data_IF_537391365147
#
_entry.id   IF_537391365147
#
_cell.length_a   1.000
_cell.length_b   1.000
_cell.length_c   1.000
_cell.angle_alpha   90.00
_cell.angle_beta   90.00
_cell.angle_gamma   90.00
#
_symmetry.space_group_name_H-M   'P 1'
#
loop_
_entity.id
_entity.type
_entity.pdbx_description
1 polymer ?
#
# COMPACT_ATOMS: atom_id res chain seq x y z
N UNK A 1 -7.80 22.54 15.24
CA UNK A 1 -9.06 21.06 15.37
C UNK A 1 -7.41 20.32 16.04
N UNK A 2 -7.45 19.16 16.85
CA UNK A 2 -6.89 18.55 17.38
C UNK A 2 -7.25 17.33 16.51
N UNK A 3 -6.39 16.36 15.78
CA UNK A 3 -6.90 14.91 14.90
C UNK A 3 -7.35 14.21 16.21
N UNK A 4 -8.38 13.86 15.77
CA UNK A 4 -8.93 13.29 16.67
C UNK A 4 -8.70 11.46 16.48
N UNK A 5 -8.19 11.04 15.03
CA UNK A 5 -7.67 10.13 15.08
C UNK A 5 -6.45 9.55 15.94
N UNK A 6 -5.09 10.68 16.07
CA UNK A 6 -3.96 10.44 16.44
C UNK A 6 -4.34 10.22 18.28
N UNK A 7 -4.95 10.23 18.74
CA UNK A 7 -5.42 10.25 20.22
C UNK A 7 -6.52 9.11 20.26
N UNK A 8 -6.74 8.05 19.19
CA UNK A 8 -7.50 7.10 19.07
C UNK A 8 -6.71 6.05 20.05
N UNK A 9 -7.21 5.60 20.85
CA UNK A 9 -6.24 4.12 21.92
C UNK A 9 -6.48 2.99 20.31
N UNK A 10 -5.78 2.12 20.44
CA UNK A 10 -5.25 1.48 19.56
C UNK A 10 -5.01 0.17 20.55
N UNK A 11 -5.73 -1.06 20.20
CA UNK A 11 -5.09 -2.36 20.78
C UNK A 11 -3.92 -3.09 20.34
N UNK A 12 -2.88 -2.29 20.94
CA UNK A 12 -1.40 -2.53 20.76
C UNK A 12 -0.67 -2.31 22.20
N UNK A 13 0.30 -3.66 22.72
CA UNK A 13 0.66 -3.90 23.58
C UNK A 13 2.00 -2.41 24.09
N UNK A 14 2.50 -2.06 23.23
CA UNK A 14 3.44 -1.13 23.20
C UNK A 14 2.93 0.62 22.78
N UNK A 15 2.11 0.84 21.87
CA UNK A 15 1.67 1.94 21.42
C UNK A 15 0.32 1.92 22.01
N UNK A 16 -0.10 3.21 22.80
CA UNK A 16 -1.50 3.24 23.45
C UNK A 16 -2.78 3.87 22.41
N UNK A 17 -1.75 4.31 21.63
CA UNK A 17 -2.81 6.20 20.33
C UNK A 17 -2.45 4.73 19.40
N UNK A 18 -3.11 6.06 18.19
CA UNK A 18 -2.51 5.48 16.58
C UNK A 18 -0.89 6.76 16.51
N UNK A 19 -1.04 7.82 17.53
CA UNK A 19 -0.16 8.73 16.98
C UNK A 19 0.94 8.18 17.22
N UNK A 20 1.20 7.73 18.47
CA UNK A 20 2.19 7.07 19.32
C UNK A 20 3.26 6.08 18.39
N UNK A 21 1.78 5.47 17.35
CA UNK A 21 2.45 3.81 16.56
C UNK A 21 3.01 4.93 15.39
N UNK A 22 2.69 5.68 14.94
CA UNK A 22 2.90 6.37 14.00
C UNK A 22 4.50 6.93 14.03
N UNK A 23 4.21 7.55 14.99
CA UNK A 23 5.67 8.03 15.61
C UNK A 23 7.25 7.24 15.91
N UNK A 24 6.42 6.12 16.45
CA UNK A 24 7.14 4.77 16.43
C UNK A 24 7.71 4.25 15.28
N UNK A 25 6.89 4.55 14.19
CA UNK A 25 7.25 3.88 12.53
C UNK A 25 7.92 4.67 12.11
N UNK A 26 7.56 6.24 12.05
CA UNK A 26 8.65 7.29 11.57
C UNK A 26 10.04 7.48 12.29
N UNK A 27 9.84 7.40 13.71
CA UNK A 27 11.33 7.04 14.07
C UNK A 27 12.11 5.28 13.73
N UNK A 28 11.81 4.50 12.98
CA UNK A 28 12.35 3.57 12.97
C UNK A 28 12.70 3.39 11.38
N UNK A 29 12.02 4.21 10.79
CA UNK A 29 12.13 4.11 8.99
C UNK A 29 13.89 5.29 8.86
N UNK A 30 13.53 6.62 9.82
CA UNK A 30 15.00 7.23 10.03
C UNK A 30 16.03 6.57 10.37
N UNK A 31 15.94 5.18 11.69
CA UNK A 31 16.66 4.87 11.90
C UNK A 31 17.17 3.38 10.95
N UNK A 32 16.91 3.24 9.92
CA UNK A 32 16.69 2.19 8.96
C UNK A 32 16.54 1.02 10.14
N UNK A 33 15.93 1.12 11.29
CA UNK A 33 15.42 -0.07 11.80
C UNK A 33 15.06 -1.35 10.90
N UNK A 34 15.04 -2.36 11.59
CA UNK A 34 14.88 -3.84 11.11
C UNK A 34 13.30 -4.12 11.53
N UNK A 35 12.76 -2.80 12.30
CA UNK A 35 11.37 -3.11 12.92
C UNK A 35 10.48 -2.40 12.16
N UNK A 36 10.69 -2.03 11.26
CA UNK A 36 9.89 -1.19 9.98
C UNK A 36 8.52 -1.90 9.95
N UNK A 37 9.12 -3.02 9.11
CA UNK A 37 8.39 -4.46 8.98
C UNK A 37 7.01 -4.53 10.11
N UNK A 38 7.64 -4.65 11.59
CA UNK A 38 6.60 -4.62 12.48
C UNK A 38 5.66 -3.76 12.60
N UNK A 39 5.49 -1.88 12.40
CA UNK A 39 5.11 -1.17 12.46
C UNK A 39 4.05 -1.52 11.45
N UNK A 40 4.18 -1.27 10.40
CA UNK A 40 3.25 -1.72 9.33
C UNK A 40 2.40 -2.76 8.92
N UNK A 41 2.81 -4.08 9.91
CA UNK A 41 2.04 -5.51 9.81
C UNK A 41 0.96 -4.62 11.03
N UNK A 42 1.39 -4.15 11.89
CA UNK A 42 0.66 -3.52 13.10
C UNK A 42 -1.04 -2.75 12.85
N UNK A 43 -0.22 -1.46 11.84
CA UNK A 43 -1.05 -0.34 11.22
C UNK A 43 -2.09 -1.72 10.04
N UNK A 44 -1.61 -2.57 9.32
CA UNK A 44 -2.62 -3.50 8.47
C UNK A 44 -3.42 -4.07 9.57
N UNK A 45 -2.87 -4.66 10.74
CA UNK A 45 -3.83 -5.87 11.65
C UNK A 45 -5.02 -5.04 12.24
N UNK A 46 -4.44 -4.01 12.82
CA UNK A 46 -5.55 -2.63 13.37
C UNK A 46 -7.02 -2.33 12.60
N UNK A 47 -6.51 -2.15 11.35
CA UNK A 47 -7.41 -1.82 10.22
C UNK A 47 -8.28 -0.95 10.06
N UNK A 48 -7.50 0.15 10.84
CA UNK A 48 -8.44 1.66 10.78
C UNK A 48 -7.85 2.47 9.66
N UNK A 49 -8.90 2.90 9.03
CA UNK A 49 -9.46 3.98 8.07
C UNK A 49 -8.34 5.07 8.25
N UNK A 50 -8.31 5.75 9.17
CA UNK A 50 -7.70 6.64 9.58
C UNK A 50 -5.91 6.42 9.62
N UNK A 51 -5.86 5.59 9.12
CA UNK A 51 -4.03 5.28 8.90
C UNK A 51 -3.75 5.72 7.59
N UNK A 52 -4.70 5.29 6.44
CA UNK A 52 -4.14 5.73 5.27
C UNK A 52 -3.75 6.98 5.15
N UNK A 53 -4.50 8.41 4.98
CA UNK A 53 -3.68 9.26 4.64
C UNK A 53 -2.38 9.42 5.09
N UNK A 54 -2.04 9.06 6.41
CA UNK A 54 -0.53 8.92 7.40
C UNK A 54 0.20 8.35 6.65
N UNK A 55 0.03 7.21 6.51
CA UNK A 55 0.82 5.65 5.88
C UNK A 55 1.40 6.77 4.41
N UNK A 56 0.74 7.19 3.69
CA UNK A 56 1.24 7.84 2.39
C UNK A 56 1.85 9.10 2.41
N UNK A 57 1.48 9.88 3.56
CA UNK A 57 2.25 10.70 3.36
C UNK A 57 3.65 10.23 4.16
N UNK A 58 3.89 9.40 5.08
CA UNK A 58 5.09 8.51 5.46
C UNK A 58 5.73 8.16 4.30
N UNK A 59 5.52 7.37 3.23
CA UNK A 59 5.83 7.16 2.05
C UNK A 59 6.62 7.80 1.00
N UNK A 60 5.82 9.01 0.72
CA UNK A 60 6.36 10.12 -0.21
C UNK A 60 7.52 10.97 0.89
N UNK A 61 7.76 10.13 1.70
CA UNK A 61 9.25 11.09 2.41
C UNK A 61 10.21 10.09 2.44
N UNK A 62 9.91 9.10 1.99
CA UNK A 62 10.51 7.56 2.28
C UNK A 62 11.09 6.83 0.28
N UNK A 63 12.22 7.45 0.76
CA UNK A 63 12.99 6.63 -0.77
C UNK A 63 13.55 5.40 -0.71
N UNK A 64 13.59 4.49 0.21
CA UNK A 64 13.41 2.63 0.25
C UNK A 64 12.20 2.64 0.12
N UNK A 65 12.39 1.72 -1.26
CA UNK A 65 11.63 0.61 -2.34
C UNK A 65 11.11 -0.28 -0.87
N UNK A 66 11.91 -0.88 -0.03
CA UNK A 66 11.69 -1.88 0.95
C UNK A 66 10.36 -1.09 1.81
N UNK A 67 10.66 -0.03 2.11
CA UNK A 67 9.48 0.79 2.97
C UNK A 67 8.09 0.75 2.33
N UNK A 68 8.29 1.45 0.96
CA UNK A 68 7.27 1.69 -0.13
C UNK A 68 6.11 0.27 0.38
N UNK A 69 7.04 -0.52 -0.24
CA UNK A 69 6.58 -1.59 -0.38
C UNK A 69 5.79 -2.24 0.74
N UNK A 70 6.22 -2.48 2.03
CA UNK A 70 5.20 -2.49 3.39
C UNK A 70 4.13 -1.91 3.33
N UNK A 71 4.50 -0.20 3.57
CA UNK A 71 3.33 0.83 3.51
C UNK A 71 2.42 0.48 2.87
N UNK A 72 2.46 0.37 1.45
CA UNK A 72 1.15 0.12 0.70
C UNK A 72 0.73 -1.20 0.80
N UNK A 73 1.25 -2.00 0.88
CA UNK A 73 1.11 -3.42 1.87
C UNK A 73 -0.18 -3.66 3.19
N UNK A 74 0.43 -2.88 4.18
CA UNK A 74 -0.57 -2.16 5.59
C UNK A 74 -1.87 -1.36 4.67
N UNK A 75 -1.67 -0.85 3.38
CA UNK A 75 -3.23 0.12 3.20
C UNK A 75 -4.04 -0.97 2.36
N UNK A 76 -4.42 -2.31 3.33
CA UNK A 76 -5.75 -3.28 3.26
C UNK A 76 -6.98 -2.37 3.50
N UNK A 77 -7.32 -1.07 4.02
CA UNK A 77 -8.75 -0.77 4.27
C UNK A 77 -8.16 0.33 4.01
N UNK A 78 -9.61 1.09 3.26
CA UNK A 78 -9.57 1.98 2.39
C UNK A 78 -10.64 2.84 3.34
N UNK A 79 -10.49 4.18 3.34
CA UNK A 79 -11.98 5.20 3.67
C UNK A 79 -12.76 5.41 3.04
N UNK A 80 -13.57 5.17 3.91
CA UNK A 80 -15.37 5.34 3.46
C UNK A 80 -15.33 7.04 2.91
N UNK A 81 -14.83 8.12 3.49
CA UNK A 81 -14.50 9.07 2.89
C UNK A 81 -13.91 9.07 1.24
N UNK A 82 -14.76 9.43 0.05
CA UNK A 82 -14.01 9.28 -1.02
C UNK A 82 -13.25 10.19 -0.99
N UNK A 83 -13.45 11.54 -0.77
CA UNK A 83 -12.65 12.87 -1.15
C UNK A 83 -10.96 12.74 -0.64
N UNK A 84 -11.27 11.83 0.85
CA UNK A 84 -9.92 11.91 1.35
C UNK A 84 -8.87 10.68 0.53
N UNK A 85 -10.21 9.55 -0.43
CA UNK A 85 -9.04 8.56 -1.22
C UNK A 85 -8.91 9.19 -2.33
N UNK A 86 -10.05 9.97 -2.91
CA UNK A 86 -9.50 11.01 -4.55
C UNK A 86 -7.97 11.80 -4.37
N UNK A 87 -8.21 12.31 -3.05
CA UNK A 87 -6.64 13.37 -3.04
C UNK A 87 -5.60 12.74 -3.17
N UNK A 88 -5.68 11.27 -2.76
CA UNK A 88 -4.19 10.82 -2.53
C UNK A 88 -3.68 9.14 -3.92
N UNK A 89 -4.91 9.19 -4.63
CA UNK A 89 -4.64 8.54 -5.70
C UNK A 89 -3.66 8.67 -6.77
N UNK A 90 -3.08 10.09 -6.83
CA UNK A 90 -1.59 10.52 -7.75
C UNK A 90 -0.45 10.12 -6.73
N UNK A 91 -0.88 10.28 -5.61
CA UNK A 91 0.73 10.17 -4.86
C UNK A 91 1.08 8.30 -5.03
N UNK A 92 -0.22 7.80 -5.31
CA UNK A 92 0.37 6.43 -5.21
C UNK A 92 0.61 6.23 -6.44
N UNK A 93 0.03 6.30 -7.61
CA UNK A 93 0.51 6.67 -8.92
C UNK A 93 1.77 6.95 -9.52
N UNK A 94 2.43 8.08 -8.44
CA UNK A 94 3.72 8.64 -8.24
C UNK A 94 4.57 7.86 -8.18
N UNK A 95 4.17 7.19 -6.93
CA UNK A 95 5.14 5.76 -6.36
C UNK A 95 5.20 4.69 -7.13
N UNK A 96 4.34 4.23 -8.32
CA UNK A 96 4.18 3.12 -8.84
C UNK A 96 5.22 3.58 -9.86
N UNK A 97 5.09 4.58 -10.93
CA UNK A 97 5.90 5.15 -11.51
C UNK A 97 7.10 5.55 -11.37
N UNK A 98 7.89 5.94 -9.93
CA UNK A 98 8.91 6.31 -9.83
C UNK A 98 9.67 5.21 -9.40
N UNK A 99 8.77 3.53 -9.13
CA UNK A 99 9.78 2.82 -9.20
C UNK A 99 10.75 1.60 -9.93
N UNK A 100 11.58 1.16 -9.68
CA UNK A 100 12.07 -0.04 -10.75
C UNK A 100 11.84 -1.39 -9.96
N UNK A 101 11.41 -1.37 -8.53
CA UNK A 101 11.38 -2.50 -7.96
C UNK A 101 9.56 -3.29 -7.78
N UNK A 102 9.67 -4.15 -8.51
CA UNK A 102 8.55 -5.13 -8.94
C UNK A 102 7.68 -4.99 -7.76
N UNK A 103 8.02 -5.46 -6.44
CA UNK A 103 6.99 -5.63 -5.72
C UNK A 103 6.22 -4.21 -4.94
N UNK A 104 6.73 -3.06 -5.26
CA UNK A 104 6.25 -1.88 -5.18
C UNK A 104 4.98 -1.59 -6.37
N UNK A 105 5.50 -1.93 -7.42
CA UNK A 105 4.35 -1.90 -8.54
C UNK A 105 3.02 -3.02 -8.25
N UNK A 106 3.08 -3.76 -7.92
CA UNK A 106 2.21 -5.15 -7.47
C UNK A 106 1.57 -4.53 -6.08
N UNK A 107 1.87 -4.11 -5.18
CA UNK A 107 1.65 -3.55 -4.00
C UNK A 107 0.62 -2.35 -3.87
N UNK A 108 1.52 -1.40 -4.99
CA UNK A 108 0.67 -0.42 -5.00
C UNK A 108 -0.61 -0.95 -6.64
N UNK A 109 -0.57 -1.48 -7.48
CA UNK A 109 -1.82 -1.96 -7.79
C UNK A 109 -2.68 -2.98 -7.11
N UNK A 110 -2.36 -3.56 -6.37
CA UNK A 110 -3.46 -3.69 -5.13
C UNK A 110 -3.65 -2.48 -4.89
N UNK A 111 -3.42 -1.57 -4.25
CA UNK A 111 -4.19 -0.42 -3.71
C UNK A 111 -5.05 0.10 -3.99
N UNK A 112 -4.54 0.84 -5.48
CA UNK A 112 -5.16 1.09 -6.86
C UNK A 112 -6.74 0.18 -6.98
N UNK A 113 -6.65 -1.44 -6.84
CA UNK A 113 -7.60 -2.46 -6.96
C UNK A 113 -8.64 -2.20 -5.82
N UNK A 114 -7.73 -2.21 -4.90
CA UNK A 114 -9.09 -2.11 -2.98
C UNK A 114 -9.77 -0.71 -3.49
N UNK A 115 -8.61 0.29 -4.13
CA UNK A 115 -9.72 2.12 -4.16
C UNK A 115 -11.01 1.47 -5.16
N UNK A 116 -11.03 0.92 -6.58
CA UNK A 116 -12.02 0.82 -7.52
C UNK A 116 -12.79 0.03 -6.74
N UNK A 117 -12.20 -1.38 -6.09
CA UNK A 117 -13.85 -1.66 -5.15
C UNK A 117 -14.42 -1.02 -4.27
N UNK A 118 -13.98 -0.03 -3.39
CA UNK A 118 -14.59 0.79 -2.22
C UNK A 118 -14.94 1.54 -2.65
N UNK A 119 -14.72 2.34 -3.82
CA UNK A 119 -15.11 3.63 -4.46
C UNK A 119 -14.97 3.64 -5.92
N UNK A 120 -16.16 3.07 -6.78
CA UNK A 120 -15.53 2.82 -8.33
C UNK A 120 -16.23 3.69 -8.86
N UNK A 121 -16.29 5.28 -8.42
CA UNK A 121 -16.77 6.18 -9.02
C UNK A 121 -15.37 6.71 -9.09
N UNK A 122 -14.42 6.66 -8.35
CA UNK A 122 -13.36 6.82 -8.87
C UNK A 122 -12.06 6.03 -10.32
N UNK A 123 -12.71 5.30 -10.52
CA UNK A 123 -12.65 4.52 -11.80
C UNK A 123 -12.04 5.51 -12.80
N UNK A 124 -12.86 6.37 -13.45
CA UNK A 124 -12.51 7.31 -14.09
C UNK A 124 -11.02 8.08 -14.37
N UNK A 125 -10.73 8.53 -12.86
CA UNK A 125 -8.97 8.51 -12.43
C UNK A 125 -8.37 7.60 -13.02
N UNK A 126 -8.85 6.31 -12.45
CA UNK A 126 -7.66 5.09 -12.93
C UNK A 126 -7.29 4.83 -13.92
N UNK A 127 -8.21 5.19 -15.06
CA UNK A 127 -8.62 4.77 -16.18
C UNK A 127 -8.19 6.10 -17.80
N UNK A 128 -7.26 6.80 -17.00
CA UNK A 128 -6.11 7.51 -17.58
C UNK A 128 -4.85 7.16 -18.55
N UNK A 129 -4.42 6.03 -18.50
CA UNK A 129 -3.25 5.61 -18.62
C UNK A 129 -2.38 6.46 -18.81
N UNK A 130 -2.18 7.01 -16.99
CA UNK A 130 -1.16 8.26 -17.14
C UNK A 130 0.25 7.62 -16.76
N UNK A 131 0.43 6.49 -16.05
CA UNK A 131 1.23 5.49 -14.93
C UNK A 131 2.66 5.10 -16.16
N UNK A 132 3.46 6.07 -16.20
CA UNK A 132 4.87 5.18 -17.55
C UNK A 132 5.57 3.85 -16.42
N UNK A 133 5.94 2.72 -17.07
CA UNK A 133 6.50 1.97 -16.44
C UNK A 133 7.40 1.13 -16.97
N UNK A 134 8.54 0.80 -17.28
CA UNK A 134 9.47 -0.05 -18.18
C UNK A 134 8.87 -1.48 -18.06
N UNK A 135 8.96 -2.11 -19.00
CA UNK A 135 8.04 -3.08 -19.37
C UNK A 135 8.91 -4.11 -18.92
N UNK A 136 10.34 -4.23 -19.12
CA UNK A 136 10.66 -5.29 -17.92
C UNK A 136 10.65 -5.12 -16.56
N UNK A 137 10.42 -4.02 -15.86
CA UNK A 137 10.12 -4.03 -14.23
C UNK A 137 8.87 -4.80 -14.07
N UNK A 138 7.44 -4.22 -15.25
CA UNK A 138 6.50 -4.93 -14.93
C UNK A 138 6.27 -6.62 -15.09
N UNK A 139 7.14 -6.94 -16.23
CA UNK A 139 7.31 -8.44 -16.85
C UNK A 139 7.57 -8.83 -15.52
N UNK A 140 8.72 -8.56 -14.61
CA UNK A 140 9.00 -8.70 -13.34
C UNK A 140 8.27 -9.12 -12.30
N UNK A 141 7.00 -7.96 -12.49
CA UNK A 141 6.29 -7.87 -11.35
C UNK A 141 5.27 -8.87 -11.55
N UNK A 142 4.48 -9.16 -13.55
CA UNK A 142 3.95 -10.14 -13.40
C UNK A 142 4.27 -11.17 -13.10
N UNK A 143 5.84 -11.51 -13.47
CA UNK A 143 6.76 -12.67 -12.92
C UNK A 143 6.06 -13.41 -11.19
N UNK A 144 6.13 -12.38 -10.77
CA UNK A 144 5.66 -12.42 -8.68
C UNK A 144 4.59 -12.55 -8.66
N UNK A 145 3.77 -12.29 -9.42
CA UNK A 145 2.18 -13.18 -9.49
C UNK A 145 2.41 -14.19 -9.63
N UNK A 146 2.96 -15.38 -10.34
CA UNK A 146 3.00 -16.60 -10.38
C UNK A 146 3.76 -17.29 -9.63
N UNK A 147 4.19 -16.52 -8.61
CA UNK A 147 4.93 -17.08 -7.53
C UNK A 147 4.67 -16.60 -5.93
N UNK A 148 3.94 -16.13 -5.81
CA UNK A 148 2.74 -15.28 -4.76
C UNK A 148 2.76 -16.14 -3.51
N UNK A 149 2.33 -17.54 -3.72
CA UNK A 149 2.53 -18.21 -2.79
C UNK A 149 4.43 -18.53 -1.89
N UNK A 150 4.90 -18.55 -2.82
CA UNK A 150 6.26 -18.43 -1.83
C UNK A 150 6.72 -17.04 -1.27
N UNK A 151 6.39 -15.78 -1.64
CA UNK A 151 6.65 -14.93 -1.68
C UNK A 151 5.35 -13.89 -0.23
N UNK A 152 4.05 -14.56 -0.33
CA UNK A 152 3.04 -14.17 0.82
C UNK A 152 3.58 -15.64 1.75
N UNK A 153 4.40 -16.17 1.61
CA UNK A 153 4.20 -17.01 2.89
C UNK A 153 5.60 -16.73 3.95
N UNK A 154 5.77 -15.36 3.39
CA UNK A 154 7.06 -14.70 4.59
C UNK A 154 5.97 -13.48 5.13
N UNK A 155 4.94 -13.21 4.78
CA UNK A 155 4.02 -12.51 5.13
C UNK A 155 2.86 -12.91 6.10
N UNK A 156 1.86 -13.77 5.55
CA UNK A 156 0.78 -14.49 5.96
C UNK A 156 1.68 -15.69 6.36
N UNK A 157 2.44 -16.05 6.85
CA UNK A 157 2.77 -17.33 7.48
C UNK A 157 1.53 -17.75 8.70
N UNK A 158 0.93 -18.69 8.20
CA UNK A 158 -0.19 -19.08 9.41
C UNK A 158 -1.60 -18.26 9.21
N UNK A 159 -1.61 -17.22 8.19
CA UNK A 159 -2.93 -16.43 8.07
C UNK A 159 -4.11 -17.47 6.60
N UNK A 160 -5.21 -17.61 6.58
CA UNK A 160 -5.72 -18.03 5.19
C UNK A 160 -6.50 -16.99 4.57
N UNK A 161 -5.62 -15.55 4.82
CA UNK A 161 -6.12 -14.27 3.97
C UNK A 161 -5.06 -14.24 2.80
N UNK A 162 -5.74 -13.87 1.04
CA UNK A 162 -5.33 -14.71 0.28
C UNK A 162 -5.49 -13.22 -0.30
N UNK A 163 -3.91 -12.79 -0.80
CA UNK A 163 -4.21 -11.38 -1.77
C UNK A 163 -5.32 -11.28 -2.91
N UNK A 164 -5.45 -10.42 -3.18
CA UNK A 164 -7.05 -10.46 -4.22
C UNK A 164 -6.80 -10.43 -5.95
N UNK A 165 -5.68 -10.54 -6.10
CA UNK A 165 -5.00 -10.29 -7.71
C UNK A 165 -3.84 -11.26 -7.38
N UNK A 166 -4.30 -12.94 -7.64
CA UNK A 166 -3.54 -13.93 -7.59
C UNK A 166 -3.10 -13.97 -9.09
N UNK A 167 -4.33 -13.56 -10.34
CA UNK A 167 -3.17 -14.70 -11.00
C UNK A 167 -2.77 -12.91 -12.30
N UNK A 168 -1.96 -13.86 -12.97
CA UNK A 168 -1.43 -12.94 -14.00
C UNK A 168 -2.34 -11.94 -15.02
N UNK A 169 -2.91 -12.66 -15.48
CA UNK A 169 -3.66 -12.00 -16.23
C UNK A 169 -4.79 -10.86 -15.51
N UNK A 170 -5.46 -11.76 -14.47
CA UNK A 170 -6.74 -10.20 -13.37
C UNK A 170 -5.54 -9.33 -13.32
N UNK A 171 -3.91 -9.78 -12.72
CA UNK A 171 -3.48 -8.16 -12.91
C UNK A 171 -2.91 -7.27 -13.57
N UNK A 172 -2.83 -8.00 -14.57
CA UNK A 172 -2.74 -7.60 -15.68
C UNK A 172 -3.39 -7.02 -16.59
N UNK A 173 -4.33 -7.67 -16.27
CA UNK A 173 -5.99 -6.50 -16.95
C UNK A 173 -6.10 -5.38 -16.06
N UNK A 174 -5.95 -5.32 -14.85
CA UNK A 174 -6.63 -4.48 -14.21
C UNK A 174 -5.32 -3.55 -14.81
N UNK A 175 -3.86 -3.54 -14.17
CA UNK A 175 -2.84 -2.36 -14.59
C UNK A 175 -3.34 -1.95 -15.79
N UNK A 176 -3.28 -2.46 -16.33
CA UNK A 176 -3.50 -2.03 -18.18
C UNK A 176 -4.24 -0.75 -17.93
N UNK A 177 -5.36 -0.50 -17.18
CA UNK A 177 -6.32 0.39 -16.92
C UNK A 177 -5.36 1.60 -16.98
N UNK A 178 -4.05 1.43 -15.97
CA UNK A 178 -3.50 3.06 -15.75
C UNK A 178 -1.94 3.12 -16.41
N UNK A 179 -1.46 2.05 -16.44
CA UNK A 179 -0.32 2.10 -16.83
C UNK A 179 -0.35 2.35 -18.74
N UNK A 180 0.79 2.88 -19.01
CA UNK A 180 1.68 2.46 -20.63
C UNK A 180 2.79 2.08 -20.47
N UNK A 181 3.26 0.66 -20.68
CA UNK A 181 4.35 -0.21 -21.00
C UNK A 181 4.95 0.26 -22.56
#
# INVERSE_FOLDING_TARGET
MENTFLNAKIDHPDHQTAGKLLEGLKKAIKEKSSSVNIYFRNIKNLGMEGFFPYIIEVLKETEESIYRQYGLQALSTIPKDIDVVRKYIPDIMEMIESTDEPKVIYQGVLVLYRISKAHPELDPLLNKKSIRVSLPVFQDALKLVNNLEKWEADFHKNSGVRSELRHPETFLNFANQFMML
#
